data_IF_665900921960
#
_entry.id   IF_665900921960
#
_cell.length_a   1.000
_cell.length_b   1.000
_cell.length_c   1.000
_cell.angle_alpha   90.00
_cell.angle_beta   90.00
_cell.angle_gamma   90.00
#
_symmetry.space_group_name_H-M   'P 1'
#
loop_
_entity.id
_entity.type
_entity.pdbx_description
1 polymer ?
#
# COMPACT_ATOMS: atom_id res chain seq x y z
N UNK A 1 66.68 27.07 -69.92
CA UNK A 1 66.23 26.11 -70.91
C UNK A 1 65.51 24.96 -70.39
N UNK A 2 64.01 24.98 -71.33
CA UNK A 2 62.98 24.84 -71.13
C UNK A 2 62.71 23.34 -71.25
N UNK A 3 61.97 22.46 -69.93
CA UNK A 3 61.59 21.00 -69.93
C UNK A 3 60.37 20.92 -68.67
N UNK A 4 59.01 21.04 -69.20
CA UNK A 4 58.04 20.30 -69.25
C UNK A 4 57.24 19.07 -67.70
N UNK A 5 56.42 19.81 -67.18
CA UNK A 5 55.10 19.30 -67.50
C UNK A 5 55.46 17.86 -66.67
N UNK A 6 54.66 17.83 -65.31
CA UNK A 6 53.41 17.23 -65.09
C UNK A 6 52.76 17.43 -63.45
N UNK A 7 51.89 17.60 -63.78
CA UNK A 7 50.89 17.74 -62.57
C UNK A 7 50.88 15.99 -61.96
N UNK A 8 50.68 16.12 -60.37
CA UNK A 8 49.81 15.13 -60.18
C UNK A 8 49.37 15.44 -58.78
N UNK A 9 48.23 15.69 -58.63
CA UNK A 9 46.52 15.71 -57.36
C UNK A 9 46.89 14.79 -57.09
N UNK A 10 46.34 14.35 -55.56
CA UNK A 10 45.76 13.42 -54.60
C UNK A 10 46.40 12.51 -54.48
N UNK A 11 46.72 12.30 -53.17
CA UNK A 11 46.22 11.00 -52.24
C UNK A 11 45.53 11.67 -50.95
N UNK A 12 44.96 12.30 -50.74
CA UNK A 12 43.76 12.01 -49.62
C UNK A 12 43.24 10.77 -50.04
N UNK A 13 43.39 9.93 -49.30
CA UNK A 13 43.00 8.76 -49.01
C UNK A 13 43.11 8.56 -47.48
N UNK A 14 41.48 8.53 -47.35
CA UNK A 14 40.87 7.66 -46.41
C UNK A 14 41.92 6.88 -44.89
N UNK A 15 41.63 7.67 -43.97
CA UNK A 15 41.24 7.43 -42.81
C UNK A 15 39.99 6.82 -42.77
N UNK A 16 40.16 5.67 -43.66
CA UNK A 16 38.53 4.71 -43.34
C UNK A 16 38.82 4.11 -41.70
N UNK A 17 37.90 5.00 -40.78
CA UNK A 17 37.55 4.49 -39.57
C UNK A 17 37.07 3.22 -39.36
N UNK A 18 38.19 2.55 -39.31
CA UNK A 18 37.87 0.76 -38.74
C UNK A 18 37.25 1.27 -37.52
N UNK A 19 36.01 1.32 -36.67
CA UNK A 19 35.32 0.96 -35.92
C UNK A 19 35.74 -0.54 -35.52
N UNK A 20 36.35 -0.86 -34.24
CA UNK A 20 36.66 -1.91 -33.86
C UNK A 20 35.04 -2.26 -34.12
N UNK A 21 35.02 -3.94 -34.34
CA UNK A 21 33.46 -4.55 -34.37
C UNK A 21 32.85 -4.43 -32.74
N UNK A 22 33.87 -4.30 -31.94
CA UNK A 22 33.35 -4.56 -30.51
C UNK A 22 32.67 -2.82 -30.23
N UNK A 23 33.26 -2.39 -30.65
CA UNK A 23 32.63 -0.28 -30.52
C UNK A 23 31.76 -0.44 -31.03
N UNK A 24 32.13 -0.86 -32.18
CA UNK A 24 30.45 -0.67 -32.89
C UNK A 24 29.31 -1.66 -32.26
N UNK A 25 29.47 -2.95 -32.32
CA UNK A 25 28.90 -3.30 -31.17
C UNK A 25 28.14 -2.44 -29.43
N UNK A 26 29.07 -2.18 -28.76
CA UNK A 26 28.66 -1.00 -27.45
C UNK A 26 28.30 -0.31 -28.15
N UNK A 27 28.08 0.82 -28.68
CA UNK A 27 27.34 1.68 -29.59
C UNK A 27 26.08 1.28 -30.12
N UNK A 28 25.90 -0.02 -30.47
CA UNK A 28 24.41 -0.19 -30.75
C UNK A 28 23.75 -0.70 -29.55
N UNK A 29 24.82 -1.59 -28.28
CA UNK A 29 23.68 -2.68 -27.27
C UNK A 29 23.96 -0.76 -26.45
N UNK A 30 24.33 0.35 -26.84
CA UNK A 30 24.20 1.70 -25.86
C UNK A 30 22.57 2.06 -26.54
N UNK A 31 22.79 2.33 -27.72
CA UNK A 31 21.55 2.72 -28.45
C UNK A 31 20.29 1.94 -28.58
N UNK A 32 20.36 0.66 -28.31
CA UNK A 32 19.37 0.18 -27.54
C UNK A 32 18.97 0.41 -26.08
N UNK A 33 20.18 0.63 -25.37
CA UNK A 33 19.48 1.03 -23.94
C UNK A 33 19.29 1.89 -24.08
N UNK A 34 19.59 2.83 -24.64
CA UNK A 34 18.91 4.67 -24.59
C UNK A 34 17.54 4.51 -25.51
N UNK A 35 17.36 4.07 -26.81
CA UNK A 35 16.21 3.58 -27.21
C UNK A 35 14.83 2.51 -26.02
N UNK A 36 15.38 1.66 -25.15
CA UNK A 36 14.85 0.97 -24.11
C UNK A 36 14.40 1.95 -22.97
N UNK A 37 15.36 3.03 -22.92
CA UNK A 37 14.85 4.09 -21.83
C UNK A 37 13.91 5.02 -22.23
N UNK A 38 13.90 5.19 -23.32
CA UNK A 38 13.08 6.63 -24.14
C UNK A 38 11.71 5.56 -24.21
N UNK A 39 11.48 4.63 -24.40
CA UNK A 39 10.23 3.65 -24.71
C UNK A 39 8.88 4.41 -24.14
N UNK A 40 7.45 4.07 -24.53
CA UNK A 40 6.71 4.59 -24.14
C UNK A 40 6.36 3.32 -22.73
N UNK A 41 6.98 2.50 -22.29
CA UNK A 41 6.77 1.23 -21.16
C UNK A 41 7.98 2.06 -20.43
N UNK A 42 9.23 2.42 -20.67
CA UNK A 42 9.40 2.93 -19.85
C UNK A 42 9.38 4.32 -18.96
N UNK A 43 8.82 5.25 -19.60
CA UNK A 43 7.78 6.60 -19.39
C UNK A 43 6.84 6.57 -18.55
N UNK A 44 5.60 5.62 -18.66
CA UNK A 44 4.57 4.89 -18.40
C UNK A 44 5.34 4.15 -16.51
N UNK A 45 6.39 3.89 -16.79
CA UNK A 45 6.78 3.28 -15.42
C UNK A 45 7.40 4.34 -14.70
N UNK A 46 8.18 5.39 -15.13
CA UNK A 46 8.59 6.24 -14.52
C UNK A 46 7.35 6.75 -13.89
N UNK A 47 6.28 7.58 -14.81
CA UNK A 47 4.94 8.49 -14.40
C UNK A 47 4.28 7.18 -13.24
N UNK A 48 4.06 5.84 -13.40
CA UNK A 48 3.70 4.88 -12.18
C UNK A 48 4.27 5.04 -10.86
N UNK A 49 6.05 5.20 -10.67
CA UNK A 49 6.65 5.31 -9.76
C UNK A 49 6.50 6.98 -9.22
N UNK A 50 6.35 7.97 -10.29
CA UNK A 50 6.36 9.25 -9.54
C UNK A 50 5.15 9.43 -9.04
N UNK A 51 3.90 8.97 -9.33
CA UNK A 51 2.53 8.63 -8.67
C UNK A 51 2.53 7.85 -7.49
N UNK A 52 2.85 6.80 -7.78
CA UNK A 52 2.77 6.32 -6.56
C UNK A 52 3.89 6.35 -5.38
N UNK A 53 4.56 7.30 -5.23
CA UNK A 53 5.80 8.19 -4.41
C UNK A 53 5.34 9.52 -3.75
N UNK A 54 4.48 9.70 -4.85
CA UNK A 54 3.89 11.27 -4.41
C UNK A 54 3.18 10.89 -2.98
N UNK A 55 3.81 11.39 -1.97
CA UNK A 55 2.35 11.46 -0.39
C UNK A 55 1.66 12.46 -0.70
N UNK A 56 0.39 12.38 -0.68
CA UNK A 56 -1.06 12.81 -0.46
C UNK A 56 -0.56 14.00 -0.05
N UNK A 57 -1.85 14.74 0.26
CA UNK A 57 -1.89 16.45 0.84
C UNK A 57 -2.46 15.91 2.23
N UNK A 58 -2.10 17.41 3.31
CA UNK A 58 -2.27 16.78 4.53
C UNK A 58 -3.96 17.08 4.64
N UNK A 59 -4.80 16.47 5.11
CA UNK A 59 -6.42 16.27 5.26
C UNK A 59 -6.41 17.58 6.49
N UNK A 60 -7.70 18.51 6.47
CA UNK A 60 -7.92 19.14 6.52
C UNK A 60 -8.12 18.64 8.42
N UNK A 61 -7.84 19.68 9.45
CA UNK A 61 -8.05 19.22 10.45
C UNK A 61 -9.92 19.37 10.90
N UNK A 62 -10.50 20.76 9.99
CA UNK A 62 -12.23 20.79 10.34
C UNK A 62 -12.67 19.77 9.84
N UNK A 63 -12.47 19.04 9.13
CA UNK A 63 -13.34 17.89 8.21
C UNK A 63 -12.60 16.50 8.54
N UNK A 64 -12.85 15.81 10.67
CA UNK A 64 -12.29 14.80 10.40
C UNK A 64 -12.68 13.21 9.29
N UNK A 65 -11.84 12.55 9.12
CA UNK A 65 -12.76 11.26 8.42
C UNK A 65 -13.65 10.73 9.64
N UNK A 66 -14.46 10.28 9.27
CA UNK A 66 -15.23 9.36 9.50
C UNK A 66 -14.96 8.01 9.69
N UNK A 67 -14.71 7.46 10.79
CA UNK A 67 -13.30 6.10 11.16
C UNK A 67 -14.61 4.87 10.96
N UNK A 68 -15.79 4.83 11.52
CA UNK A 68 -16.51 4.16 12.25
C UNK A 68 -16.96 3.14 10.63
N UNK A 69 -17.09 3.57 9.48
CA UNK A 69 -17.14 2.47 8.05
C UNK A 69 -15.62 1.24 8.29
N UNK A 70 -14.29 1.86 8.89
CA UNK A 70 -13.29 1.55 9.08
C UNK A 70 -13.02 0.54 10.11
N UNK A 71 -13.47 0.74 11.30
CA UNK A 71 -13.81 0.16 12.07
C UNK A 71 -14.29 -1.19 12.21
N UNK A 72 -15.79 -1.33 11.58
CA UNK A 72 -16.42 -2.08 11.22
C UNK A 72 -16.32 -3.28 10.60
N UNK A 73 -15.33 -2.62 9.35
CA UNK A 73 -15.09 -3.73 8.17
C UNK A 73 -13.73 -4.38 8.84
N UNK A 74 -13.12 -4.05 10.12
CA UNK A 74 -12.31 -4.62 10.97
C UNK A 74 -12.95 -5.78 11.87
N UNK A 75 -14.43 -5.69 12.02
CA UNK A 75 -14.76 -5.83 12.76
C UNK A 75 -14.91 -8.17 12.40
N UNK A 76 -15.07 -9.08 13.31
CA UNK A 76 -15.59 -10.64 12.61
C UNK A 76 -16.89 -10.19 12.00
N UNK A 77 -17.06 -11.11 11.10
CA UNK A 77 -18.48 -11.27 10.52
C UNK A 77 -19.57 -11.70 11.88
N UNK A 78 -19.53 -13.08 12.33
CA UNK A 78 -20.18 -13.47 13.57
C UNK A 78 -20.91 -12.66 14.32
N UNK A 79 -20.20 -11.34 14.36
CA UNK A 79 -20.51 -10.56 15.45
C UNK A 79 -20.34 -10.53 17.29
N UNK A 80 -19.25 -11.06 17.20
CA UNK A 80 -19.26 -11.65 18.64
C UNK A 80 -18.41 -10.47 19.32
N UNK A 81 -17.97 -9.44 18.22
CA UNK A 81 -17.45 -8.39 19.01
C UNK A 81 -18.29 -7.37 18.34
N UNK A 82 -19.08 -5.93 18.97
CA UNK A 82 -19.37 -4.70 18.73
C UNK A 82 -18.84 -4.01 19.01
N UNK A 83 -18.86 -2.29 17.60
CA UNK A 83 -17.92 -1.43 18.08
C UNK A 83 -18.81 -0.67 18.66
N UNK A 84 -18.51 0.48 20.03
CA UNK A 84 -19.61 0.91 20.52
C UNK A 84 -19.45 2.28 19.73
N UNK A 85 -18.28 3.15 20.07
CA UNK A 85 -17.93 3.90 19.29
C UNK A 85 -16.49 4.44 18.87
N UNK A 86 -16.56 5.27 18.10
CA UNK A 86 -14.99 5.60 17.80
C UNK A 86 -15.15 7.14 17.80
N UNK A 87 -13.33 7.14 17.45
CA UNK A 87 -12.75 8.85 16.95
C UNK A 87 -12.00 9.11 16.55
N UNK A 88 -11.43 9.69 15.79
CA UNK A 88 -10.11 10.06 15.28
C UNK A 88 -9.52 10.01 16.99
N UNK A 89 -7.80 9.62 17.03
CA UNK A 89 -7.08 10.29 17.77
C UNK A 89 -5.94 10.89 17.54
N UNK A 90 -5.28 11.12 16.47
CA UNK A 90 -4.84 11.94 15.79
C UNK A 90 -5.30 12.64 14.70
N UNK A 91 -4.55 13.61 14.12
CA UNK A 91 -4.77 13.70 12.65
C UNK A 91 -4.23 12.94 11.59
N UNK A 92 -5.18 12.96 10.19
CA UNK A 92 -4.54 11.63 9.11
C UNK A 92 -2.96 12.13 8.98
N UNK A 93 -2.53 10.89 8.75
CA UNK A 93 -0.98 11.26 8.60
C UNK A 93 -0.44 10.76 6.62
N UNK A 94 -0.28 11.50 6.33
CA UNK A 94 0.17 11.06 4.97
C UNK A 94 1.15 10.36 4.71
N UNK A 95 1.14 8.82 4.26
CA UNK A 95 2.31 7.85 4.12
C UNK A 95 2.67 7.55 2.50
N UNK A 96 3.45 6.54 1.98
CA UNK A 96 3.49 5.75 1.10
C UNK A 96 3.29 4.94 1.69
N UNK A 97 2.38 3.75 1.73
CA UNK A 97 1.91 2.59 1.99
C UNK A 97 2.38 1.57 1.32
N UNK A 98 2.73 0.07 1.23
CA UNK A 98 2.88 -1.18 0.62
C UNK A 98 1.70 -1.40 0.45
N UNK A 99 1.28 -1.51 -0.84
CA UNK A 99 0.13 -2.45 -1.46
C UNK A 99 0.10 -4.02 -0.79
N UNK A 100 -1.30 -4.44 -0.75
CA UNK A 100 -1.50 -5.79 -0.41
C UNK A 100 -1.00 -6.61 -1.44
N UNK A 101 -0.28 -7.51 -1.48
CA UNK A 101 -0.05 -8.75 -2.13
C UNK A 101 -0.62 -8.73 -3.47
N UNK A 102 -1.79 -9.08 -3.22
CA UNK A 102 -2.69 -9.11 -4.76
C UNK A 102 -3.19 -7.77 -5.15
N UNK A 103 -2.87 -6.63 -4.79
CA UNK A 103 -2.94 -5.47 -5.79
C UNK A 103 -1.27 -5.10 -5.78
N UNK A 104 -0.47 -5.74 -5.74
CA UNK A 104 0.84 -5.55 -6.40
C UNK A 104 0.93 -5.94 -7.82
N UNK A 105 1.39 -4.89 -8.34
CA UNK A 105 1.68 -4.92 -9.97
C UNK A 105 2.16 -6.95 -9.96
N UNK A 106 1.60 -7.67 -11.15
CA UNK A 106 2.66 -9.05 -12.10
C UNK A 106 3.34 -8.52 -12.22
N UNK A 107 3.93 -7.52 -13.31
CA UNK A 107 4.94 -6.96 -13.74
C UNK A 107 5.92 -6.46 -13.00
N UNK A 108 7.34 -6.52 -12.72
CA UNK A 108 8.57 -6.88 -12.36
C UNK A 108 8.98 -5.57 -12.48
N UNK A 109 9.31 -4.87 -11.94
CA UNK A 109 9.32 -3.07 -12.37
C UNK A 109 8.18 -2.15 -12.24
N UNK A 110 7.12 -2.29 -11.61
CA UNK A 110 6.54 -1.78 -11.25
C UNK A 110 6.17 -1.28 -9.74
N UNK A 111 5.98 -0.50 -9.03
CA UNK A 111 6.33 0.39 -7.30
C UNK A 111 5.09 -0.76 -6.82
N UNK A 112 5.57 -1.56 -5.87
CA UNK A 112 4.85 -2.33 -4.80
C UNK A 112 4.00 -1.33 -3.49
N UNK A 113 4.06 0.20 -3.74
CA UNK A 113 2.98 0.72 -3.17
C UNK A 113 2.44 1.64 -3.75
N UNK A 114 1.53 2.23 -2.71
CA UNK A 114 0.85 3.77 -3.27
C UNK A 114 0.50 4.74 -2.33
N UNK A 115 0.13 6.24 -2.61
CA UNK A 115 -0.04 6.86 -1.74
C UNK A 115 -1.60 6.71 -0.73
N UNK A 116 -1.41 7.03 0.47
CA UNK A 116 -2.16 7.04 1.53
C UNK A 116 -2.00 7.76 2.52
N UNK A 117 -2.72 7.27 3.45
CA UNK A 117 -3.07 7.97 5.16
C UNK A 117 -2.98 6.67 6.08
N UNK A 118 -2.10 7.18 6.89
CA UNK A 118 -2.32 6.31 8.53
C UNK A 118 -2.92 7.19 9.26
N UNK A 119 -4.43 6.58 9.38
CA UNK A 119 -5.48 7.03 10.39
C UNK A 119 -5.79 6.91 12.22
N UNK A 120 -4.86 7.32 12.80
CA UNK A 120 -5.20 6.93 14.29
C UNK A 120 -6.44 6.85 14.94
N UNK A 121 -6.90 6.03 15.97
CA UNK A 121 -8.12 6.11 16.21
C UNK A 121 -8.25 5.72 17.30
N UNK A 122 -9.06 6.19 18.28
CA UNK A 122 -9.84 5.53 19.36
C UNK A 122 -11.26 4.97 19.41
N UNK A 123 -11.21 3.35 19.78
CA UNK A 123 -12.51 2.85 19.53
C UNK A 123 -12.77 2.26 20.99
N UNK A 124 -14.09 2.10 21.14
CA UNK A 124 -14.64 1.53 22.43
C UNK A 124 -15.46 0.37 21.99
N UNK A 125 -14.78 -1.08 22.27
CA UNK A 125 -15.57 -2.19 21.68
C UNK A 125 -15.89 -3.38 22.54
N UNK A 126 -16.69 -3.83 22.74
CA UNK A 126 -17.85 -4.87 23.58
C UNK A 126 -17.55 -6.34 22.99
N UNK A 127 -17.79 -6.97 23.93
CA UNK A 127 -17.50 -8.82 23.59
C UNK A 127 -18.68 -9.11 23.84
N UNK A 128 -19.81 -9.63 22.70
CA UNK A 128 -20.97 -10.34 23.19
C UNK A 128 -20.71 -11.61 22.61
N UNK A 129 -20.68 -12.86 24.11
CA UNK A 129 -20.19 -13.83 23.58
C UNK A 129 -21.19 -14.97 22.81
N UNK A 130 -21.30 -15.38 22.22
CA UNK A 130 -21.98 -15.72 21.01
C UNK A 130 -21.30 -17.28 21.06
N UNK A 131 -22.47 -18.44 20.45
CA UNK A 131 -22.11 -19.64 20.07
C UNK A 131 -21.92 -20.68 21.28
N UNK A 132 -22.24 -20.25 22.54
CA UNK A 132 -22.61 -21.04 24.05
C UNK A 132 -23.84 -21.38 24.30
N UNK A 133 -24.36 -22.74 24.20
CA UNK A 133 -24.89 -23.03 24.59
C UNK A 133 -25.74 -22.84 25.55
N UNK A 134 -27.16 -22.97 26.22
CA UNK A 134 -27.65 -23.22 27.85
C UNK A 134 -26.76 -24.21 28.53
N UNK A 135 -26.47 -23.71 29.93
CA UNK A 135 -25.37 -24.51 30.73
C UNK A 135 -24.25 -24.52 30.19
N UNK A 136 -23.37 -24.15 28.80
CA UNK A 136 -21.97 -23.79 28.52
C UNK A 136 -21.13 -22.74 28.99
N UNK A 137 -20.19 -23.24 29.71
CA UNK A 137 -19.38 -21.97 30.43
C UNK A 137 -18.45 -20.72 29.40
N UNK A 138 -19.71 -19.58 29.39
CA UNK A 138 -18.43 -18.57 29.09
C UNK A 138 -17.11 -18.23 29.71
N UNK A 139 -16.52 -18.09 28.86
CA UNK A 139 -15.11 -17.81 29.45
C UNK A 139 -15.12 -16.04 30.36
N UNK A 140 -14.19 -16.12 31.44
CA UNK A 140 -14.62 -14.72 31.98
C UNK A 140 -14.14 -13.68 31.30
N UNK A 141 -12.56 -14.07 30.34
CA UNK A 141 -12.58 -13.13 30.03
C UNK A 141 -11.62 -13.93 28.69
N UNK A 142 -11.18 -12.92 27.70
CA UNK A 142 -10.48 -13.46 26.18
C UNK A 142 -9.11 -12.17 25.81
N UNK A 143 -8.60 -12.57 25.36
CA UNK A 143 -7.21 -11.72 25.36
C UNK A 143 -8.07 -10.75 23.70
N UNK A 144 -7.83 -9.68 23.21
CA UNK A 144 -8.32 -8.86 22.20
C UNK A 144 -6.68 -8.65 21.77
N UNK A 145 -6.80 -9.34 20.28
CA UNK A 145 -5.44 -8.73 19.13
C UNK A 145 -6.46 -7.33 18.39
N UNK A 146 -5.87 -7.21 17.53
CA UNK A 146 -6.18 -5.64 16.59
C UNK A 146 -5.35 -5.17 16.03
N UNK A 147 -5.66 -4.17 15.46
CA UNK A 147 -4.39 -3.46 14.46
C UNK A 147 -3.53 -2.62 15.39
N UNK A 148 -3.23 -2.81 16.60
CA UNK A 148 -1.87 -1.63 17.44
C UNK A 148 -1.44 -0.97 16.69
N UNK A 149 -0.33 -1.25 15.83
CA UNK A 149 0.77 -0.19 15.29
C UNK A 149 2.35 -2.01 15.89
N UNK A 150 3.45 -1.65 14.66
CA UNK A 150 3.30 -1.30 13.22
C UNK A 150 3.08 -2.52 12.24
N UNK A 151 2.32 -1.88 11.29
CA UNK A 151 2.14 -2.94 10.21
C UNK A 151 1.83 -4.19 10.42
N UNK A 152 0.31 -4.48 10.84
CA UNK A 152 -0.34 -5.19 10.82
C UNK A 152 -1.55 -5.28 9.87
N UNK A 153 -1.83 -6.10 8.77
CA UNK A 153 -3.44 -6.41 8.26
C UNK A 153 -3.93 -7.06 8.73
N UNK A 154 -4.55 -6.59 10.47
CA UNK A 154 -4.92 -7.62 11.59
C UNK A 154 -6.63 -6.59 11.76
N UNK A 155 -7.41 -7.66 11.39
CA UNK A 155 -8.75 -7.71 11.95
C UNK A 155 -8.62 -7.57 13.71
N UNK A 156 -10.22 -6.87 14.29
CA UNK A 156 -10.16 -7.63 15.79
C UNK A 156 -10.15 -8.99 15.99
N UNK A 157 -9.64 -9.49 16.94
CA UNK A 157 -10.51 -10.72 17.07
C UNK A 157 -9.96 -11.50 18.47
N UNK A 158 -10.83 -12.23 19.31
CA UNK A 158 -10.59 -12.64 20.74
C UNK A 158 -9.76 -13.95 20.58
N UNK A 159 -8.70 -14.16 21.28
CA UNK A 159 -8.17 -15.82 21.49
C UNK A 159 -7.96 -15.95 23.40
N UNK A 160 -7.65 -17.15 23.69
CA UNK A 160 -6.86 -17.58 24.62
C UNK A 160 -6.01 -16.40 25.51
N UNK A 161 -6.25 -15.88 26.97
CA UNK A 161 -5.55 -14.90 27.34
C UNK A 161 -3.98 -15.69 27.46
N UNK A 162 -3.79 -17.24 27.45
CA UNK A 162 -2.44 -17.94 27.70
C UNK A 162 -1.44 -18.13 26.27
N UNK A 163 -2.43 -18.06 25.64
CA UNK A 163 -1.97 -18.68 24.01
C UNK A 163 -0.82 -17.66 23.68
N UNK A 164 0.41 -17.80 23.89
CA UNK A 164 1.65 -16.71 23.50
C UNK A 164 1.50 -17.20 21.64
N UNK A 165 1.09 -16.15 20.90
CA UNK A 165 1.34 -16.59 19.15
C UNK A 165 3.22 -16.39 19.14
N UNK A 166 3.56 -17.03 18.74
CA UNK A 166 4.57 -17.09 17.97
C UNK A 166 5.04 -15.86 17.04
N UNK A 167 6.31 -14.86 17.63
CA UNK A 167 6.43 -14.05 16.57
C UNK A 167 5.38 -12.50 16.51
N UNK A 168 4.89 -12.77 17.82
CA UNK A 168 4.27 -11.43 17.78
C UNK A 168 4.71 -10.79 19.13
N UNK A 169 5.29 -9.61 19.10
CA UNK A 169 5.42 -8.96 19.81
C UNK A 169 4.87 -8.53 20.89
N UNK A 170 5.02 -9.11 22.33
CA UNK A 170 3.64 -9.10 23.00
C UNK A 170 3.40 -8.13 23.86
N UNK A 171 3.35 -6.85 23.19
CA UNK A 171 2.17 -6.09 24.27
C UNK A 171 1.20 -6.51 25.39
N UNK A 172 1.05 -6.34 26.11
CA UNK A 172 -0.03 -6.89 27.26
C UNK A 172 -1.20 -7.25 26.41
N UNK A 173 -1.46 -7.96 27.23
CA UNK A 173 -3.10 -8.56 26.22
C UNK A 173 -4.22 -7.51 26.92
N UNK A 174 -4.69 -7.05 25.73
CA UNK A 174 -6.40 -5.94 26.74
C UNK A 174 -7.18 -7.15 26.63
N UNK A 175 -7.77 -7.52 28.02
CA UNK A 175 -8.69 -8.57 28.77
C UNK A 175 -9.91 -8.48 27.95
N UNK A 176 -10.76 -8.64 27.53
CA UNK A 176 -12.40 -8.38 27.31
C UNK A 176 -12.84 -9.27 28.25
N UNK A 177 -13.92 -8.69 28.81
CA UNK A 177 -15.00 -9.40 29.24
C UNK A 177 -16.60 -9.28 28.74
N UNK A 178 -17.26 -10.54 29.42
CA UNK A 178 -18.67 -10.48 28.44
C UNK A 178 -19.10 -9.09 28.85
N UNK A 179 -19.58 -8.65 28.12
CA UNK A 179 -20.30 -7.03 27.99
C UNK A 179 -19.65 -5.78 28.49
N UNK A 180 -18.64 -6.28 28.70
CA UNK A 180 -17.82 -4.96 29.27
C UNK A 180 -17.00 -4.42 28.51
N UNK A 181 -17.27 -2.78 28.14
CA UNK A 181 -16.96 -2.00 27.12
C UNK A 181 -15.29 -1.60 27.41
N UNK A 182 -14.66 -1.98 26.19
CA UNK A 182 -13.11 -1.46 26.70
C UNK A 182 -12.41 -0.53 25.36
N UNK A 183 -11.60 0.14 26.02
CA UNK A 183 -11.25 1.23 25.25
C UNK A 183 -9.76 0.98 24.57
N UNK A 184 -9.88 0.97 23.00
CA UNK A 184 -8.79 0.48 22.24
C UNK A 184 -8.17 1.46 21.22
N UNK A 185 -6.57 1.44 21.03
CA UNK A 185 -6.17 2.57 20.12
C UNK A 185 -5.50 1.80 19.12
N UNK A 186 -5.78 1.94 17.89
CA UNK A 186 -4.62 1.56 16.74
C UNK A 186 -4.12 2.81 15.49
N UNK A 187 -3.98 2.52 14.15
CA UNK A 187 -4.28 2.49 13.35
C UNK A 187 -4.60 2.25 12.14
N UNK A 188 -5.54 2.70 11.62
CA UNK A 188 -6.18 2.20 9.90
C UNK A 188 -5.17 2.73 9.02
N UNK A 189 -5.63 2.09 7.82
CA UNK A 189 -4.93 2.06 6.44
C UNK A 189 -5.98 2.96 5.33
N UNK A 190 -5.70 3.49 4.97
CA UNK A 190 -6.42 4.06 3.77
C UNK A 190 -5.72 4.61 2.35
N UNK A 191 -5.76 3.97 1.37
CA UNK A 191 -4.78 4.33 0.27
C UNK A 191 -6.00 5.58 -0.38
N UNK A 192 -5.44 6.33 -0.87
CA UNK A 192 -5.78 7.42 -1.73
C UNK A 192 -5.94 7.09 -3.16
N UNK A 193 -7.17 7.35 -3.83
CA UNK A 193 -7.84 6.95 -4.80
C UNK A 193 -7.47 7.99 -6.14
N UNK A 194 -6.54 7.45 -7.19
CA UNK A 194 -6.97 8.73 -8.26
C UNK A 194 -8.13 9.19 -8.41
N UNK A 195 -8.42 10.42 -8.49
CA UNK A 195 -9.89 10.95 -8.83
C UNK A 195 -10.32 9.93 -10.36
N UNK A 196 -10.57 9.51 -10.86
CA UNK A 196 -11.38 9.83 -12.37
C UNK A 196 -11.90 11.28 -12.41
N UNK A 197 -12.03 11.28 -13.81
CA UNK A 197 -12.99 12.84 -14.09
C UNK A 197 -14.00 13.15 -13.70
N UNK A 198 -14.27 13.49 -12.91
CA UNK A 198 -15.85 14.14 -12.89
C UNK A 198 -15.92 13.33 -11.06
N UNK A 199 -14.96 12.59 -10.76
CA UNK A 199 -15.18 12.16 -9.10
C UNK A 199 -14.19 12.64 -8.00
N UNK A 200 -15.02 12.67 -6.92
CA UNK A 200 -14.31 13.67 -5.99
C UNK A 200 -13.27 12.47 -5.24
N UNK A 201 -11.93 12.86 -4.75
CA UNK A 201 -10.96 11.81 -4.43
C UNK A 201 -11.21 11.30 -3.45
N UNK A 202 -11.72 9.83 -2.99
CA UNK A 202 -11.81 9.19 -1.57
C UNK A 202 -11.01 8.05 -1.20
N UNK A 203 -10.66 7.84 -0.20
CA UNK A 203 -9.76 6.52 0.42
C UNK A 203 -10.36 5.42 0.55
N UNK A 204 -9.60 4.52 0.16
CA UNK A 204 -10.17 3.35 0.07
C UNK A 204 -9.32 2.21 1.44
N UNK A 205 -10.19 1.51 1.99
CA UNK A 205 -9.47 1.00 3.35
C UNK A 205 -8.97 -0.51 2.98
N UNK A 206 -7.77 -0.03 3.75
CA UNK A 206 -7.55 -1.99 4.09
C UNK A 206 -7.24 -1.97 5.70
N UNK A 207 -7.46 -3.85 6.10
CA UNK A 207 -7.80 -4.27 5.21
C UNK A 207 -8.81 -4.92 4.90
N UNK A 208 -9.96 -5.06 3.55
CA UNK A 208 -11.04 -5.49 3.05
C UNK A 208 -11.18 -6.95 3.82
N UNK A 209 -12.22 -7.04 3.86
CA UNK A 209 -13.26 -8.80 4.09
C UNK A 209 -12.77 -9.61 3.23
N UNK A 210 -12.12 -9.35 1.99
CA UNK A 210 -11.39 -10.82 1.56
C UNK A 210 -9.87 -10.48 1.38
N UNK A 211 -8.81 -10.81 2.43
CA UNK A 211 -7.73 -10.97 2.11
C UNK A 211 -7.48 -11.45 0.89
N UNK A 212 -7.58 -12.64 -0.19
CA UNK A 212 -7.51 -13.45 -0.48
C UNK A 212 -7.93 -12.93 -1.97
N UNK A 213 -8.61 -12.19 -2.37
CA UNK A 213 -8.93 -11.83 -4.01
C UNK A 213 -8.27 -10.50 -4.15
N UNK A 214 -8.50 -10.62 -5.72
CA UNK A 214 -8.26 -9.10 -6.45
C UNK A 214 -8.69 -8.15 -5.93
N UNK A 215 -8.07 -7.00 -6.03
CA UNK A 215 -9.13 -5.71 -5.50
C UNK A 215 -10.13 -5.90 -6.39
N UNK A 216 -11.80 -5.55 -5.95
CA UNK A 216 -12.93 -5.51 -6.49
C UNK A 216 -13.71 -4.27 -5.97
N UNK A 217 -13.97 -2.79 -6.63
CA UNK A 217 -14.35 -2.18 -6.46
C UNK A 217 -15.74 -2.16 -5.63
N UNK A 218 -16.77 -3.37 -5.63
CA UNK A 218 -17.71 -3.68 -5.29
C UNK A 218 -17.41 -3.87 -3.56
N UNK A 219 -16.38 -4.71 -3.47
CA UNK A 219 -16.21 -5.09 -2.42
C UNK A 219 -14.91 -3.85 -1.56
N UNK A 220 -15.12 -2.81 -2.08
CA UNK A 220 -13.89 -1.82 -1.15
C UNK A 220 -14.80 -0.85 -0.55
N UNK A 221 -14.49 -0.54 1.11
CA UNK A 221 -14.87 0.53 1.55
C UNK A 221 -14.27 1.75 1.41
N UNK A 222 -15.09 2.83 1.17
CA UNK A 222 -14.49 4.40 0.69
C UNK A 222 -15.16 5.12 1.63
N UNK A 223 -13.69 5.71 2.00
CA UNK A 223 -13.87 7.31 2.82
C UNK A 223 -14.23 8.47 2.34
N UNK A 224 -15.17 9.25 2.54
CA UNK A 224 -15.13 10.49 1.64
C UNK A 224 -13.95 11.22 2.07
N UNK A 225 -13.50 12.20 0.95
CA UNK A 225 -12.61 13.23 1.60
C UNK A 225 -13.53 14.46 1.59
#
# INVERSE_FOLDING_TARGET
MKKLLLSLLGAGVLLNSCKSDNEAAAEKLQQVAAAAANSPEAKAREAAWRLATTKPAQLTADKPVDLRPALEQLLPKDGYLQLVSVKAADAAQPAILLLPILWRPIKGNYPPVAPGYRLPFEAVLKWKPMGYGPGEKIPAAMALDGPWTPDTLNSFSLREPEVTVPGQAAAAPILLKPGQPVTVRGVAYAYATTPAAGQAPRLVLYPYQNPLGPPDSRKMVYLPL
#
